data_IF_678285354277
#
_entry.id   IF_678285354277
#
_cell.length_a   1.000
_cell.length_b   1.000
_cell.length_c   1.000
_cell.angle_alpha   90.00
_cell.angle_beta   90.00
_cell.angle_gamma   90.00
#
_symmetry.space_group_name_H-M   'P 1'
#
loop_
_entity.id
_entity.type
_entity.pdbx_description
1 polymer ?
#
# COMPACT_ATOMS: atom_id res chain seq x y z
N UNK A 1 5.95 17.97 -58.01
CA UNK A 1 6.49 16.87 -56.99
C UNK A 1 7.01 17.29 -56.08
N UNK A 2 8.18 17.78 -56.09
CA UNK A 2 8.65 18.39 -54.60
C UNK A 2 7.70 19.07 -54.30
N UNK A 3 7.28 19.46 -54.20
CA UNK A 3 5.76 20.45 -52.80
C UNK A 3 5.18 19.52 -52.08
N UNK A 4 4.78 18.65 -53.02
CA UNK A 4 3.69 17.14 -51.95
C UNK A 4 4.72 16.68 -51.08
N UNK A 5 5.80 16.42 -51.10
CA UNK A 5 6.79 15.50 -50.17
C UNK A 5 7.03 16.37 -48.65
N UNK A 6 7.35 17.67 -49.15
CA UNK A 6 7.54 18.59 -47.86
C UNK A 6 5.81 18.53 -47.45
N UNK A 7 5.20 18.50 -47.70
CA UNK A 7 3.51 18.94 -47.01
C UNK A 7 3.50 17.73 -46.37
N UNK A 8 3.87 16.45 -46.53
CA UNK A 8 3.62 14.98 -46.20
C UNK A 8 4.23 14.87 -44.79
N UNK A 9 5.79 15.40 -44.80
CA UNK A 9 6.46 15.71 -43.69
C UNK A 9 6.52 16.43 -42.78
N UNK A 10 6.02 17.58 -43.15
CA UNK A 10 5.69 18.75 -42.17
C UNK A 10 3.99 18.16 -41.11
N UNK A 11 2.94 17.25 -42.19
CA UNK A 11 1.93 16.81 -41.47
C UNK A 11 2.15 15.27 -40.56
N UNK A 12 3.04 14.63 -40.54
CA UNK A 12 3.70 13.37 -39.77
C UNK A 12 4.59 14.40 -38.39
N UNK A 13 5.50 15.44 -38.55
CA UNK A 13 5.90 16.05 -37.67
C UNK A 13 5.13 16.76 -36.78
N UNK A 14 4.08 17.38 -37.12
CA UNK A 14 3.23 17.63 -36.55
C UNK A 14 2.55 16.78 -35.46
N UNK A 15 1.68 15.50 -36.36
CA UNK A 15 1.50 14.48 -35.28
C UNK A 15 1.96 13.80 -34.32
N UNK A 16 3.64 14.06 -34.53
CA UNK A 16 4.34 13.49 -33.70
C UNK A 16 4.44 14.34 -32.30
N UNK A 17 4.58 15.61 -32.80
CA UNK A 17 4.23 17.12 -31.98
C UNK A 17 3.24 16.55 -30.78
N UNK A 18 1.71 16.23 -31.85
CA UNK A 18 0.53 16.43 -30.43
C UNK A 18 0.54 15.05 -29.66
N UNK A 19 1.19 13.52 -30.04
CA UNK A 19 1.58 12.67 -29.03
C UNK A 19 2.60 12.91 -28.43
N UNK A 20 3.31 14.10 -28.18
CA UNK A 20 4.13 14.04 -27.08
C UNK A 20 3.85 15.23 -25.71
N UNK A 21 2.56 15.91 -26.66
CA UNK A 21 2.26 16.55 -25.77
C UNK A 21 1.25 16.02 -24.45
N UNK A 22 0.66 14.98 -25.02
CA UNK A 22 -0.15 13.87 -24.10
C UNK A 22 0.10 14.22 -22.78
N UNK A 23 -0.18 14.47 -22.07
CA UNK A 23 -0.36 14.40 -20.29
C UNK A 23 0.07 12.98 -20.06
N UNK A 24 1.14 12.60 -19.42
CA UNK A 24 1.39 11.55 -18.68
C UNK A 24 0.59 11.07 -17.70
N UNK A 25 -0.67 10.53 -17.33
CA UNK A 25 -0.89 10.39 -16.62
C UNK A 25 0.17 9.64 -15.67
N UNK A 26 0.25 10.89 -14.53
CA UNK A 26 0.66 10.38 -13.38
C UNK A 26 -0.13 9.35 -12.65
N UNK A 27 0.73 8.02 -12.17
CA UNK A 27 -0.02 7.24 -11.35
C UNK A 27 -0.57 7.92 -10.14
N UNK A 28 -1.50 8.09 -10.09
CA UNK A 28 -1.95 8.74 -8.40
C UNK A 28 -1.17 7.73 -7.72
N UNK A 29 -0.45 8.19 -6.46
CA UNK A 29 -0.03 7.16 -5.39
C UNK A 29 -0.89 7.35 -4.70
N UNK A 30 -1.50 6.29 -4.03
CA UNK A 30 -2.44 6.26 -3.03
C UNK A 30 -1.95 5.34 -2.11
N UNK A 31 -2.27 5.91 -0.69
CA UNK A 31 -2.12 5.12 0.28
C UNK A 31 -2.95 4.63 1.15
N UNK A 32 -2.63 3.20 1.03
CA UNK A 32 -3.97 2.56 2.19
C UNK A 32 -3.81 2.42 3.23
N UNK A 33 -4.64 2.71 4.36
CA UNK A 33 -4.95 2.70 5.84
C UNK A 33 -5.98 1.76 6.44
N UNK A 34 -5.28 0.98 6.96
CA UNK A 34 -6.33 -0.36 7.93
C UNK A 34 -6.34 0.28 9.11
N UNK A 35 -7.60 0.23 9.88
CA UNK A 35 -7.65 0.41 10.72
C UNK A 35 -8.48 -0.51 11.68
N UNK A 36 -8.48 -1.13 12.88
CA UNK A 36 -8.83 -2.68 13.61
C UNK A 36 -8.74 -2.59 15.14
N UNK A 37 -9.70 -3.04 15.43
CA UNK A 37 -9.63 -3.26 16.65
C UNK A 37 -9.59 -5.14 16.84
N UNK A 38 -7.85 -5.56 16.81
CA UNK A 38 -7.79 -7.24 17.01
C UNK A 38 -8.01 -7.69 17.83
N UNK A 39 -8.86 -7.92 18.97
CA UNK A 39 -9.43 -8.40 19.74
C UNK A 39 -8.60 -8.94 20.42
N UNK A 40 -8.12 -9.09 21.98
CA UNK A 40 -6.89 -9.61 22.36
C UNK A 40 -5.68 -9.80 21.68
N UNK A 41 -5.26 -9.01 21.28
CA UNK A 41 -3.52 -9.01 20.37
C UNK A 41 -3.86 -9.50 18.94
N UNK A 42 -5.09 -9.72 18.84
CA UNK A 42 -5.41 -11.10 17.49
C UNK A 42 -5.28 -12.58 17.94
N UNK A 43 -5.11 -13.06 18.83
CA UNK A 43 -5.05 -14.83 19.30
C UNK A 43 -6.81 -15.43 19.13
N UNK A 44 -7.33 -16.24 18.72
CA UNK A 44 -8.26 -16.75 18.33
C UNK A 44 -8.25 -17.50 19.57
N UNK A 45 -9.84 -17.10 20.56
CA UNK A 45 -10.19 -17.64 21.66
C UNK A 45 -10.83 -18.99 21.55
N UNK A 46 -11.28 -19.50 19.93
CA UNK A 46 -12.01 -21.01 19.69
C UNK A 46 -10.83 -21.75 19.34
N UNK A 47 -9.53 -21.22 19.04
CA UNK A 47 -8.41 -22.16 18.06
C UNK A 47 -7.30 -21.29 19.51
N UNK A 48 -6.63 -21.26 20.18
CA UNK A 48 -5.52 -20.21 20.83
C UNK A 48 -4.22 -21.33 20.34
N UNK A 49 -4.44 -22.15 20.01
CA UNK A 49 -2.83 -22.81 19.42
C UNK A 49 -2.70 -22.44 17.71
N UNK A 50 -3.17 -21.47 17.05
CA UNK A 50 -3.38 -20.70 16.17
C UNK A 50 -2.90 -19.36 16.28
N UNK A 51 -2.63 -19.12 17.31
CA UNK A 51 -2.00 -17.30 18.25
C UNK A 51 -2.71 -16.60 16.79
N UNK A 52 -2.09 -15.79 16.48
CA UNK A 52 -2.14 -14.28 16.06
C UNK A 52 -2.31 -14.51 14.52
N UNK A 53 -2.00 -15.53 14.05
CA UNK A 53 -1.64 -16.32 12.66
C UNK A 53 -2.56 -15.59 11.58
N UNK A 54 -4.08 -16.05 11.98
CA UNK A 54 -5.06 -15.93 11.00
C UNK A 54 -5.14 -13.83 11.18
N UNK A 55 -5.02 -13.38 11.88
CA UNK A 55 -4.81 -11.93 12.09
C UNK A 55 -3.75 -11.90 11.31
N UNK A 56 -2.81 -11.75 11.26
CA UNK A 56 -0.93 -11.87 10.50
C UNK A 56 -1.63 -12.16 9.16
N UNK A 57 -2.35 -13.27 8.44
CA UNK A 57 -2.75 -13.37 7.12
C UNK A 57 -3.61 -12.44 6.73
N UNK A 58 -4.88 -11.89 7.17
CA UNK A 58 -5.46 -10.81 7.21
C UNK A 58 -4.67 -9.53 7.13
N UNK A 59 -3.79 -9.36 7.79
CA UNK A 59 -2.72 -8.20 7.58
C UNK A 59 -1.86 -8.40 6.57
N UNK A 60 -1.84 -9.23 5.76
CA UNK A 60 -0.69 -9.20 5.07
C UNK A 60 -1.30 -9.38 3.40
N UNK A 61 -2.76 -9.69 3.43
CA UNK A 61 -3.87 -9.88 2.44
C UNK A 61 -3.96 -8.19 2.40
N UNK A 62 -4.25 -7.45 2.99
CA UNK A 62 -4.87 -6.08 3.14
C UNK A 62 -4.26 -5.03 2.82
N UNK A 63 -2.80 -5.48 2.64
CA UNK A 63 -1.58 -5.01 1.25
C UNK A 63 -1.52 -3.02 2.01
N UNK A 64 -2.34 -2.87 3.20
CA UNK A 64 -2.02 -1.95 3.62
C UNK A 64 -0.81 -1.00 3.81
N UNK A 65 -0.75 -0.08 3.43
CA UNK A 65 0.64 0.72 4.11
C UNK A 65 0.60 1.34 5.21
N UNK A 66 -0.32 1.52 6.12
CA UNK A 66 0.18 1.81 7.25
C UNK A 66 -1.26 1.23 8.16
N UNK A 67 -0.87 0.39 9.36
CA UNK A 67 -2.17 0.07 10.36
C UNK A 67 -2.11 0.32 11.34
N UNK A 68 -3.40 0.42 11.77
CA UNK A 68 -3.49 1.27 13.16
C UNK A 68 -4.35 0.14 13.88
N UNK A 69 -3.54 -0.68 14.77
CA UNK A 69 -4.18 -1.67 15.68
C UNK A 69 -4.99 -1.33 16.76
N UNK A 70 -5.77 -1.80 17.61
CA UNK A 70 -5.85 -1.30 18.83
C UNK A 70 -6.64 -2.59 19.66
N UNK A 71 -5.74 -2.84 20.67
CA UNK A 71 -6.34 -4.24 21.57
C UNK A 71 -4.54 -4.99 21.05
N UNK A 72 -4.03 -4.49 20.55
CA UNK A 72 -2.23 -5.76 20.39
C UNK A 72 -2.18 -6.09 21.65
N UNK A 73 -2.18 -5.59 22.67
CA UNK A 73 -1.76 -6.37 23.98
C UNK A 73 -0.50 -7.39 24.07
N UNK A 74 0.92 -6.67 23.55
CA UNK A 74 1.99 -7.40 23.92
C UNK A 74 2.63 -7.77 22.33
N UNK A 75 1.67 -8.31 21.60
CA UNK A 75 1.45 -8.34 20.40
C UNK A 75 2.20 -7.87 19.30
N UNK A 76 2.50 -6.27 19.13
CA UNK A 76 2.92 -5.50 18.37
C UNK A 76 4.37 -5.83 17.65
N UNK A 77 5.41 -6.52 18.36
CA UNK A 77 6.64 -6.50 17.90
C UNK A 77 6.35 -7.84 17.14
N UNK A 78 6.08 -9.11 17.40
CA UNK A 78 5.55 -9.90 16.44
C UNK A 78 4.99 -10.03 15.48
N UNK A 79 4.28 -8.88 15.03
CA UNK A 79 3.25 -8.75 14.59
C UNK A 79 4.03 -7.70 13.04
N UNK A 80 4.62 -6.63 13.70
CA UNK A 80 5.78 -5.77 12.76
C UNK A 80 6.71 -6.88 12.26
N UNK A 81 7.52 -7.91 13.07
CA UNK A 81 8.50 -8.79 12.44
C UNK A 81 7.95 -9.67 11.25
N UNK A 82 6.68 -10.27 11.49
CA UNK A 82 5.56 -11.10 10.27
C UNK A 82 5.13 -10.34 9.14
N UNK A 83 5.18 -8.77 9.30
CA UNK A 83 4.80 -7.83 8.07
C UNK A 83 6.12 -7.41 7.49
N UNK A 84 6.78 -7.57 8.19
CA UNK A 84 8.23 -6.33 7.86
C UNK A 84 8.19 -5.15 7.85
N UNK A 85 7.36 -4.59 9.11
CA UNK A 85 7.16 -3.17 8.78
C UNK A 85 8.06 -2.57 9.89
N UNK A 86 7.74 -1.21 10.31
CA UNK A 86 8.23 -0.56 11.45
C UNK A 86 7.03 -0.53 12.25
N UNK A 87 7.09 -0.20 13.45
CA UNK A 87 6.12 0.25 14.41
C UNK A 87 6.40 1.02 15.52
N UNK A 88 5.27 1.62 16.43
CA UNK A 88 5.02 2.82 16.79
C UNK A 88 4.08 2.34 18.17
N UNK A 89 4.82 1.93 19.49
CA UNK A 89 3.56 1.69 20.44
C UNK A 89 3.82 2.20 20.92
N UNK A 90 2.06 3.04 21.23
CA UNK A 90 1.58 4.14 21.62
C UNK A 90 1.20 4.21 23.08
N UNK A 91 0.85 2.92 23.58
CA UNK A 91 0.07 2.36 24.59
C UNK A 91 -0.01 0.64 24.89
N UNK A 92 0.19 -0.07 25.62
CA UNK A 92 -0.11 -1.33 25.96
C UNK A 92 -1.20 -1.81 25.21
N UNK A 93 -1.57 -1.05 24.39
CA UNK A 93 -3.29 -1.53 23.57
C UNK A 93 -3.36 -0.90 22.17
N UNK A 94 -2.26 0.18 21.89
CA UNK A 94 -2.58 0.93 20.50
C UNK A 94 -1.34 0.82 19.93
N UNK A 95 -1.19 0.59 18.86
CA UNK A 95 0.32 0.61 17.81
C UNK A 95 -0.31 1.02 16.16
N UNK A 96 0.78 1.59 15.85
CA UNK A 96 0.86 1.76 14.32
C UNK A 96 2.14 1.47 13.62
N UNK A 97 1.71 0.74 12.70
CA UNK A 97 2.74 -0.29 11.77
C UNK A 97 2.83 0.67 10.59
N UNK A 98 3.99 0.74 9.87
CA UNK A 98 4.24 1.23 8.65
C UNK A 98 5.31 0.32 7.68
N UNK A 99 4.87 0.18 6.63
CA UNK A 99 5.69 -0.36 5.63
C UNK A 99 7.04 0.72 5.60
N UNK A 100 6.93 2.08 5.52
CA UNK A 100 7.61 3.29 5.31
C UNK A 100 8.30 2.94 6.84
N UNK A 101 9.72 3.67 6.98
CA UNK A 101 10.48 3.55 7.97
C UNK A 101 10.16 5.20 9.21
#
# INVERSE_FOLDING_TARGET
MMKTRNLIGMIAFCLFALAACTPSKESEKTLTVLSWNVWHGGHSKTYPEKGCKGTIDILKKSEADVILMVETYGAAPMVADSLGYSYNLISDNLCIYSCYP
#
